data_IF_891260176976
#
_entry.id   IF_891260176976
#
_cell.length_a   1.000
_cell.length_b   1.000
_cell.length_c   1.000
_cell.angle_alpha   90.00
_cell.angle_beta   90.00
_cell.angle_gamma   90.00
#
_symmetry.space_group_name_H-M   'P 1'
#
loop_
_entity.id
_entity.type
_entity.pdbx_description
1 polymer ?
#
# COMPACT_ATOMS: atom_id res chain seq x y z
N UNK A 1 5.47 -9.04 3.96
CA UNK A 1 3.98 -8.80 4.74
C UNK A 1 3.23 -7.92 5.28
N UNK A 2 2.22 -7.76 5.56
CA UNK A 2 1.74 -6.30 6.14
C UNK A 2 0.69 -6.38 6.97
N UNK A 3 0.68 -5.58 7.99
CA UNK A 3 -0.57 -5.63 9.23
C UNK A 3 -1.14 -4.40 9.04
N UNK A 4 -2.58 -3.42 9.03
CA UNK A 4 -2.81 -2.62 9.03
C UNK A 4 -3.83 -2.53 9.90
N UNK A 5 -4.34 -1.33 10.82
CA UNK A 5 -5.02 -1.13 12.30
C UNK A 5 -5.75 0.55 11.18
N UNK A 6 -6.38 0.26 10.55
CA UNK A 6 -7.41 1.49 10.47
C UNK A 6 -9.25 0.76 10.00
N UNK A 7 -9.80 2.14 10.11
CA UNK A 7 -11.12 1.51 9.45
C UNK A 7 -11.08 0.84 8.11
N UNK A 8 -11.80 -0.07 7.65
CA UNK A 8 -11.35 -0.29 6.17
C UNK A 8 -10.35 -1.03 5.68
N UNK A 9 -9.47 -1.63 6.98
CA UNK A 9 -7.91 -1.95 6.73
C UNK A 9 -8.24 -3.21 5.86
N UNK A 10 -8.93 -3.78 5.38
CA UNK A 10 -9.01 -4.87 4.76
C UNK A 10 -8.44 -4.28 2.90
N UNK A 11 -8.93 -3.39 2.78
CA UNK A 11 -9.06 -2.44 1.96
C UNK A 11 -7.51 -1.65 1.30
N UNK A 12 -7.08 -1.83 2.10
CA UNK A 12 -5.12 -1.60 2.65
C UNK A 12 -4.73 -3.13 2.59
N UNK A 13 -5.20 -3.86 2.82
CA UNK A 13 -4.21 -5.01 3.25
C UNK A 13 -4.33 -5.74 1.90
N UNK A 14 -5.08 -5.54 1.12
CA UNK A 14 -5.52 -6.67 -0.35
C UNK A 14 -4.19 -5.83 -0.97
N UNK A 15 -4.22 -4.74 -1.25
CA UNK A 15 -3.17 -3.72 -2.29
C UNK A 15 -1.83 -4.23 -1.91
N UNK A 16 -1.43 -4.60 -0.43
CA UNK A 16 -0.22 -5.03 -0.48
C UNK A 16 -0.14 -6.61 -0.80
N UNK A 17 -1.35 -7.25 -0.86
CA UNK A 17 -1.45 -8.95 -1.50
C UNK A 17 -0.96 -9.23 -2.52
N UNK A 18 -1.96 -8.13 -3.50
CA UNK A 18 -1.55 -7.78 -4.77
C UNK A 18 -0.29 -7.47 -5.76
N UNK A 19 0.73 -6.62 -4.73
CA UNK A 19 1.59 -6.28 -4.76
C UNK A 19 2.97 -7.61 -4.63
N UNK A 20 2.50 -8.35 -3.58
CA UNK A 20 3.16 -9.45 -3.24
C UNK A 20 2.86 -10.54 -3.93
N UNK A 21 1.90 -11.00 -4.87
CA UNK A 21 1.34 -11.72 -5.68
C UNK A 21 1.75 -11.30 -6.63
N UNK A 22 2.28 -10.04 -7.02
CA UNK A 22 2.93 -9.49 -8.49
C UNK A 22 4.66 -9.99 -8.27
N UNK A 23 5.14 -9.81 -7.09
CA UNK A 23 6.64 -10.08 -7.04
C UNK A 23 7.10 -8.95 -7.66
N UNK A 24 6.41 -7.65 -7.21
CA UNK A 24 7.29 -6.48 -7.54
C UNK A 24 7.27 -5.88 -6.05
N UNK A 25 8.78 -5.03 -6.49
CA UNK A 25 9.39 -4.39 -5.26
C UNK A 25 8.26 -2.98 -4.24
N UNK A 26 8.31 -2.59 -3.23
CA UNK A 26 7.93 -1.97 -2.88
C UNK A 26 7.30 -0.11 -3.28
N UNK A 27 8.72 -0.18 -4.05
CA UNK A 27 8.76 0.94 -5.08
C UNK A 27 7.66 1.26 -5.75
N UNK A 28 7.42 0.35 -6.40
CA UNK A 28 5.83 0.65 -7.71
C UNK A 28 4.64 1.08 -6.57
N UNK A 29 4.56 0.35 -5.38
CA UNK A 29 3.33 1.16 -4.77
C UNK A 29 4.13 2.45 -3.90
N UNK A 30 5.11 2.47 -3.93
CA UNK A 30 5.82 4.00 -3.39
C UNK A 30 5.34 5.23 -4.82
N UNK A 31 5.81 5.05 -5.64
CA UNK A 31 5.57 5.67 -6.83
C UNK A 31 4.30 5.87 -7.96
N UNK A 32 3.14 4.94 -7.41
CA UNK A 32 2.43 4.79 -7.66
C UNK A 32 1.39 6.54 -7.75
N UNK A 33 0.74 6.71 -8.26
CA UNK A 33 -0.46 7.32 -8.31
C UNK A 33 -1.74 7.19 -7.97
N UNK A 34 -1.94 7.83 -6.63
CA UNK A 34 -3.26 7.06 -5.87
C UNK A 34 -4.18 8.71 -6.38
N UNK A 35 -5.93 8.27 -6.46
CA UNK A 35 -6.67 8.90 -6.80
C UNK A 35 -6.96 10.16 -4.98
N UNK A 36 -7.35 11.33 -5.09
CA UNK A 36 -7.45 11.19 -3.52
C UNK A 36 -9.36 12.16 -3.85
N UNK A 37 -9.13 11.61 -2.57
CA UNK A 37 -9.27 11.73 -1.41
C UNK A 37 -9.57 10.05 -1.22
N UNK A 38 -8.67 9.53 -0.96
CA UNK A 38 -8.77 7.97 -0.22
C UNK A 38 -7.51 7.41 0.42
N UNK A 39 -8.03 6.46 1.32
CA UNK A 39 -7.02 5.66 2.67
C UNK A 39 -6.29 5.53 1.64
N UNK A 40 -5.89 4.79 0.48
CA UNK A 40 -4.82 4.12 -0.49
C UNK A 40 -3.62 5.19 -0.19
N UNK A 41 -3.71 6.59 0.01
CA UNK A 41 -2.97 7.88 0.00
C UNK A 41 -2.11 7.44 1.18
N UNK A 42 -2.52 6.91 2.24
CA UNK A 42 -1.40 6.31 3.19
C UNK A 42 -0.55 5.46 2.87
N UNK A 43 -0.67 4.61 2.07
CA UNK A 43 -0.20 3.30 1.74
C UNK A 43 1.57 4.08 1.43
N UNK A 44 1.58 4.79 0.83
CA UNK A 44 2.62 5.61 0.10
C UNK A 44 3.97 5.97 1.30
N UNK A 45 3.10 6.53 2.01
CA UNK A 45 4.17 6.90 3.45
C UNK A 45 4.47 5.49 4.18
N UNK A 46 3.60 4.66 4.34
CA UNK A 46 3.88 3.11 5.03
C UNK A 46 5.30 2.39 4.34
N UNK A 47 5.32 2.92 2.89
CA UNK A 47 6.36 2.13 2.42
C UNK A 47 7.50 2.57 2.07
N UNK A 48 7.69 4.12 2.13
CA UNK A 48 8.76 4.54 2.13
C UNK A 48 9.66 4.61 3.20
N UNK A 49 8.99 3.87 4.29
CA UNK A 49 9.97 3.89 5.25
C UNK A 49 11.16 2.46 5.06
N UNK A 50 10.83 1.29 4.30
CA UNK A 50 10.97 0.47 3.99
C UNK A 50 13.00 0.55 3.05
N UNK A 51 13.17 2.18 2.58
CA UNK A 51 14.45 2.51 1.72
C UNK A 51 14.83 3.15 2.79
#
# INVERSE_FOLDING_TARGET
GATVLAAEGSELVHMYIDLMNADAPYSVMRDAIHIHPTMAEHLQTAVTRLG
#
